data_IF_063723348199
#
_entry.id   IF_063723348199
#
_cell.length_a   1.000
_cell.length_b   1.000
_cell.length_c   1.000
_cell.angle_alpha   90.00
_cell.angle_beta   90.00
_cell.angle_gamma   90.00
#
_symmetry.space_group_name_H-M   'P 1'
#
loop_
_entity.id
_entity.type
_entity.pdbx_description
1 polymer ?
#
# COMPACT_ATOMS: atom_id res chain seq x y z
N UNK A 1 34.61 -53.88 -1.50
CA UNK A 1 33.05 -53.79 -2.37
C UNK A 1 31.53 -53.56 -1.06
N UNK A 2 31.19 -52.73 -1.08
CA UNK A 2 30.59 -51.63 0.18
C UNK A 2 30.13 -50.21 0.20
N UNK A 3 29.50 -49.47 -0.88
CA UNK A 3 29.25 -48.23 -1.19
C UNK A 3 28.26 -47.95 -0.20
N UNK A 4 28.89 -47.31 0.48
CA UNK A 4 28.19 -45.95 1.18
C UNK A 4 27.40 -45.12 0.65
N UNK A 5 26.07 -45.37 0.40
CA UNK A 5 25.02 -44.70 -0.77
C UNK A 5 24.85 -42.81 0.54
N UNK A 6 25.47 -41.82 0.08
CA UNK A 6 25.24 -40.57 0.10
C UNK A 6 23.37 -40.21 0.09
N UNK A 7 22.92 -40.27 1.01
CA UNK A 7 21.53 -39.81 1.36
C UNK A 7 21.30 -38.12 1.12
N UNK A 8 21.24 -38.16 -0.18
CA UNK A 8 20.79 -36.03 -0.95
C UNK A 8 19.13 -36.01 -0.27
N UNK A 9 19.27 -35.44 0.52
CA UNK A 9 17.78 -34.82 0.90
C UNK A 9 17.62 -34.02 -0.30
N UNK A 10 15.97 -34.83 -0.31
CA UNK A 10 15.06 -34.20 -1.68
C UNK A 10 14.92 -33.34 -1.03
N UNK A 11 14.68 -31.95 -1.34
CA UNK A 11 14.57 -30.59 -0.75
C UNK A 11 13.38 -30.39 -1.76
N UNK A 12 12.39 -30.95 -1.84
CA UNK A 12 11.00 -30.68 -2.76
C UNK A 12 10.75 -29.16 -3.03
N UNK A 13 11.36 -29.00 -4.25
CA UNK A 13 11.11 -27.40 -4.90
C UNK A 13 9.68 -27.57 -5.40
N UNK A 14 8.52 -26.91 -4.67
CA UNK A 14 7.33 -26.84 -4.55
C UNK A 14 6.90 -25.97 -6.48
N UNK A 15 6.88 -26.34 -7.04
CA UNK A 15 6.33 -25.98 -8.29
C UNK A 15 5.74 -26.39 -8.17
N UNK A 16 4.72 -25.01 -8.30
CA UNK A 16 3.32 -23.89 -8.11
C UNK A 16 3.05 -25.04 -9.02
N UNK A 17 1.90 -25.55 -9.05
CA UNK A 17 0.75 -25.99 -10.01
C UNK A 17 -0.12 -24.61 -10.36
N UNK A 18 0.50 -24.33 -11.57
CA UNK A 18 -0.44 -22.84 -12.16
C UNK A 18 -1.88 -23.78 -12.16
N UNK A 19 -2.42 -22.43 -11.88
CA UNK A 19 -4.12 -22.78 -11.74
C UNK A 19 -5.12 -22.81 -11.22
N UNK A 20 -4.66 -23.12 -9.55
CA UNK A 20 -5.76 -22.96 -8.21
C UNK A 20 -4.84 -22.88 -7.30
N UNK A 21 -6.09 -22.05 -6.78
CA UNK A 21 -5.27 -21.18 -5.50
C UNK A 21 -5.22 -22.46 -4.34
N UNK A 22 -3.94 -21.89 -3.22
CA UNK A 22 -3.57 -22.85 -2.32
C UNK A 22 -4.66 -23.18 -1.67
N UNK A 23 -4.16 -24.08 -0.55
CA UNK A 23 -5.10 -24.14 0.48
C UNK A 23 -5.51 -22.91 1.29
N UNK A 24 -4.54 -22.44 1.79
CA UNK A 24 -4.70 -21.26 2.93
C UNK A 24 -4.95 -20.15 2.18
N UNK A 25 -5.05 -19.82 0.66
CA UNK A 25 -5.71 -18.70 -0.17
C UNK A 25 -7.32 -19.40 -0.21
N UNK A 26 -7.68 -20.32 0.03
CA UNK A 26 -9.24 -20.56 -0.25
C UNK A 26 -9.22 -20.04 1.43
N UNK A 27 -9.02 -20.44 2.25
CA UNK A 27 -8.92 -20.59 3.75
C UNK A 27 -9.13 -19.00 3.85
N UNK A 28 -8.62 -18.07 3.14
CA UNK A 28 -8.33 -16.46 3.59
C UNK A 28 -9.72 -15.84 2.94
N UNK A 29 -9.87 -16.56 1.71
CA UNK A 29 -11.30 -16.38 0.76
C UNK A 29 -12.28 -16.47 1.73
N UNK A 30 -12.44 -18.16 2.00
CA UNK A 30 -13.50 -18.25 3.07
C UNK A 30 -13.99 -17.09 4.26
N UNK A 31 -12.57 -17.14 4.69
CA UNK A 31 -12.44 -15.49 6.26
C UNK A 31 -13.23 -14.32 5.27
N UNK A 32 -13.00 -13.95 4.17
CA UNK A 32 -13.35 -12.75 3.65
C UNK A 32 -14.68 -12.93 3.76
N UNK A 33 -15.23 -13.68 3.20
CA UNK A 33 -16.64 -13.93 2.62
C UNK A 33 -18.10 -14.25 3.79
N UNK A 34 -17.04 -14.65 4.71
CA UNK A 34 -17.55 -14.84 5.91
C UNK A 34 -18.03 -13.35 6.77
N UNK A 35 -17.44 -12.72 6.47
CA UNK A 35 -17.24 -11.03 7.21
C UNK A 35 -18.10 -10.13 6.16
N UNK A 36 -18.02 -10.46 4.70
CA UNK A 36 -18.45 -10.07 3.85
C UNK A 36 -19.48 -11.02 2.74
N UNK A 37 -20.24 -11.20 3.07
CA UNK A 37 -21.06 -12.34 1.77
C UNK A 37 -21.48 -11.86 0.63
N UNK A 38 -21.18 -10.46 0.01
CA UNK A 38 -21.70 -10.02 -1.52
C UNK A 38 -20.11 -9.76 -1.81
N UNK A 39 -18.90 -9.78 -1.36
CA UNK A 39 -17.86 -9.69 -2.18
C UNK A 39 -17.50 -8.41 -2.04
N UNK A 40 -16.87 -8.05 -2.75
CA UNK A 40 -16.65 -6.99 -2.94
C UNK A 40 -17.06 -5.58 -3.68
N UNK A 41 -18.23 -6.58 -4.20
CA UNK A 41 -19.46 -5.74 -4.35
C UNK A 41 -20.88 -5.06 -3.34
N UNK A 42 -20.93 -5.99 -1.95
CA UNK A 42 -21.64 -6.11 -0.90
C UNK A 42 -21.64 -4.78 -0.58
N UNK A 43 -22.75 -4.01 0.23
CA UNK A 43 -23.11 -3.02 0.46
C UNK A 43 -22.47 -2.60 1.85
N UNK A 44 -22.19 -3.79 3.03
CA UNK A 44 -21.47 -4.10 4.22
C UNK A 44 -19.58 -3.93 3.58
N UNK A 45 -19.17 -4.58 2.62
CA UNK A 45 -18.31 -4.16 2.15
C UNK A 45 -17.51 -2.89 1.89
N UNK A 46 -18.85 -1.97 0.82
CA UNK A 46 -18.13 -0.90 0.60
C UNK A 46 -18.61 -0.28 1.82
N UNK A 47 -19.63 -0.16 2.49
CA UNK A 47 -20.05 0.80 3.86
C UNK A 47 -18.44 0.72 4.84
N UNK A 48 -17.82 -0.56 5.06
CA UNK A 48 -16.70 -0.80 5.65
C UNK A 48 -15.23 -0.14 5.81
N UNK A 49 -15.37 -0.93 4.43
CA UNK A 49 -13.82 -1.28 3.77
C UNK A 49 -13.38 -0.05 2.47
N UNK A 50 -14.07 -0.09 1.87
CA UNK A 50 -14.25 0.73 0.60
C UNK A 50 -14.44 2.03 0.41
N UNK A 51 -15.71 2.41 0.65
CA UNK A 51 -16.29 4.22 0.66
C UNK A 51 -15.22 5.09 1.23
N UNK A 52 -14.61 5.09 2.57
CA UNK A 52 -13.89 6.23 2.52
C UNK A 52 -12.57 6.03 2.08
N UNK A 53 -12.31 5.08 1.64
CA UNK A 53 -10.60 4.66 0.75
C UNK A 53 -11.13 5.57 -0.58
N UNK A 54 -11.81 5.10 -1.05
CA UNK A 54 -12.75 5.68 -2.52
C UNK A 54 -12.98 7.54 -2.40
N UNK A 55 -13.85 7.52 -0.99
CA UNK A 55 -13.67 8.76 -1.29
C UNK A 55 -12.34 10.02 -0.82
N UNK A 56 -11.41 9.12 -0.38
CA UNK A 56 -10.00 9.61 -0.35
C UNK A 56 -9.50 9.90 -1.30
N UNK A 57 -9.98 9.29 -2.29
CA UNK A 57 -9.26 9.34 -3.68
C UNK A 57 -10.45 9.99 -4.57
N UNK A 58 -11.57 10.25 -4.61
CA UNK A 58 -12.57 11.54 -5.61
C UNK A 58 -11.72 12.77 -4.87
N UNK A 59 -11.35 13.07 -3.17
CA UNK A 59 -11.01 14.09 -2.92
C UNK A 59 -9.55 14.22 -3.62
N UNK A 60 -8.94 13.40 -3.74
CA UNK A 60 -7.55 13.81 -4.68
C UNK A 60 -7.68 13.97 -5.77
N UNK A 61 -8.38 13.61 -6.88
CA UNK A 61 -8.83 13.85 -8.20
C UNK A 61 -9.18 15.25 -8.40
N UNK A 62 -9.92 16.13 -7.07
CA UNK A 62 -10.55 16.97 -7.12
C UNK A 62 -9.93 18.57 -6.58
N UNK A 63 -9.04 17.47 -5.79
CA UNK A 63 -7.72 18.81 -5.18
C UNK A 63 -6.45 18.87 -5.57
N UNK A 64 -5.95 17.66 -5.78
CA UNK A 64 -4.60 17.62 -6.48
C UNK A 64 -4.72 16.61 -7.52
N UNK A 65 -5.62 16.27 -8.79
CA UNK A 65 -5.32 15.73 -9.73
C UNK A 65 -4.09 16.12 -10.75
N UNK A 66 -4.19 15.34 -11.46
CA UNK A 66 -2.38 15.87 -12.01
C UNK A 66 -2.32 17.11 -12.83
N UNK A 67 -3.89 17.60 -13.37
CA UNK A 67 -3.63 18.83 -14.05
C UNK A 67 -3.30 19.85 -12.78
N UNK A 68 -4.38 19.87 -11.83
CA UNK A 68 -4.31 20.89 -10.73
C UNK A 68 -2.95 20.48 -9.94
N UNK A 69 -2.47 19.49 -9.67
CA UNK A 69 -1.10 19.78 -9.10
C UNK A 69 -0.12 20.15 -9.63
N UNK A 70 0.17 20.12 -11.42
CA UNK A 70 1.19 20.63 -11.89
C UNK A 70 0.97 21.75 -12.53
N UNK A 71 -0.45 22.52 -12.06
CA UNK A 71 -0.74 24.13 -11.97
C UNK A 71 0.23 24.66 -11.31
N UNK A 72 -0.44 24.25 -9.64
CA UNK A 72 0.57 24.92 -8.60
C UNK A 72 2.13 24.39 -7.76
N UNK A 73 2.20 23.45 -8.55
CA UNK A 73 3.58 22.98 -8.76
C UNK A 73 4.48 24.33 -9.70
N UNK A 74 3.80 24.42 -10.81
CA UNK A 74 4.39 25.69 -11.69
C UNK A 74 4.12 27.01 -11.16
N UNK A 75 3.56 27.70 -10.04
CA UNK A 75 3.08 28.76 -9.58
C UNK A 75 4.09 28.95 -7.97
N UNK A 76 4.63 27.58 -7.90
CA UNK A 76 5.15 27.71 -6.71
C UNK A 76 4.63 27.61 -5.23
N UNK A 77 3.49 27.22 -5.64
CA UNK A 77 2.38 27.07 -4.14
C UNK A 77 2.59 25.43 -3.61
N UNK A 78 4.30 25.12 -3.12
CA UNK A 78 4.37 24.10 -2.46
C UNK A 78 3.52 23.81 -1.13
N UNK A 79 3.40 24.98 -0.36
CA UNK A 79 2.53 24.83 1.37
C UNK A 79 0.73 24.53 0.85
N UNK A 80 0.42 25.40 -0.39
CA UNK A 80 -0.90 24.95 -0.56
C UNK A 80 -0.51 23.17 -1.03
N UNK A 81 0.02 22.66 -2.06
CA UNK A 81 0.20 21.12 -2.09
C UNK A 81 0.30 20.37 -0.97
N UNK A 82 1.22 20.99 0.08
CA UNK A 82 1.20 19.69 0.87
C UNK A 82 0.25 20.16 1.87
N UNK A 83 -0.19 21.09 2.23
CA UNK A 83 -1.30 21.47 2.48
C UNK A 83 -3.01 20.38 2.09
N UNK A 84 -3.12 20.43 0.92
CA UNK A 84 -4.54 19.74 0.17
C UNK A 84 -3.65 18.41 0.61
N UNK A 85 -2.73 17.45 0.36
CA UNK A 85 -2.15 16.53 0.54
C UNK A 85 -2.53 15.89 1.86
N UNK A 86 -2.14 16.16 2.89
CA UNK A 86 -1.95 16.89 4.21
C UNK A 86 -3.80 16.35 4.86
N UNK A 87 -4.50 17.27 4.36
CA UNK A 87 -6.17 17.40 4.47
C UNK A 87 -6.34 15.90 3.90
N UNK A 88 -6.47 15.61 2.76
CA UNK A 88 -7.01 14.86 2.43
C UNK A 88 -6.91 13.60 3.13
N UNK A 89 -6.00 13.17 3.60
CA UNK A 89 -5.34 12.04 4.65
C UNK A 89 -6.08 12.32 5.57
N UNK A 90 -6.04 13.21 6.03
CA UNK A 90 -6.93 13.23 7.38
C UNK A 90 -8.31 13.11 7.54
N UNK A 91 -8.87 13.64 6.87
CA UNK A 91 -10.25 13.94 6.50
C UNK A 91 -10.75 12.62 6.29
N UNK A 92 -10.43 11.59 6.16
CA UNK A 92 -11.32 10.02 6.19
C UNK A 92 -11.29 9.73 7.11
N UNK A 93 -12.62 9.25 7.74
CA UNK A 93 -13.18 8.44 9.05
C UNK A 93 -12.65 7.93 9.59
N UNK A 94 -11.23 7.10 8.77
CA UNK A 94 -10.76 5.82 9.18
C UNK A 94 -9.78 6.42 8.43
N UNK A 95 -8.61 7.10 9.72
CA UNK A 95 -7.24 7.26 9.46
C UNK A 95 -6.58 5.80 9.31
N UNK A 96 -5.77 6.30 8.05
CA UNK A 96 -4.91 5.22 6.97
C UNK A 96 -3.69 5.04 7.88
N UNK A 97 -3.17 6.23 7.87
CA UNK A 97 -1.53 6.36 8.56
C UNK A 97 -2.16 6.27 9.95
N UNK A 98 -0.98 6.30 11.19
CA UNK A 98 -1.18 6.46 12.61
C UNK A 98 -0.87 7.67 12.84
N UNK A 99 -1.81 8.07 14.40
CA UNK A 99 -1.67 9.48 14.37
C UNK A 99 -0.20 10.11 14.64
N UNK A 100 1.00 8.99 15.10
CA UNK A 100 2.31 9.81 15.09
C UNK A 100 2.45 9.73 13.67
N UNK A 101 2.59 9.24 12.32
CA UNK A 101 2.64 9.65 11.19
C UNK A 101 2.59 10.92 10.73
N UNK A 102 1.34 11.11 10.86
CA UNK A 102 0.13 12.63 10.80
C UNK A 102 0.84 13.34 11.33
N UNK A 103 1.38 13.40 12.27
CA UNK A 103 2.24 14.49 12.98
C UNK A 103 3.62 14.52 12.79
N UNK A 104 4.16 13.72 12.57
CA UNK A 104 5.71 13.93 11.60
C UNK A 104 5.41 14.25 10.52
N UNK A 105 4.78 14.05 9.45
CA UNK A 105 4.13 14.59 8.23
C UNK A 105 3.73 15.67 8.29
N UNK A 106 3.19 16.05 9.21
CA UNK A 106 2.44 18.06 9.13
C UNK A 106 3.24 18.48 9.79
N UNK A 107 4.44 17.99 10.74
CA UNK A 107 5.73 18.93 11.17
C UNK A 107 6.97 19.08 10.18
N UNK A 108 6.68 18.22 9.04
CA UNK A 108 8.40 17.67 7.79
C UNK A 108 7.28 19.09 7.00
N UNK A 109 6.36 19.05 6.73
CA UNK A 109 5.81 20.13 5.70
C UNK A 109 5.54 21.33 6.50
N UNK A 110 5.71 21.48 7.25
CA UNK A 110 5.74 23.15 7.95
C UNK A 110 6.32 24.61 7.40
N UNK A 111 7.52 24.20 6.84
CA UNK A 111 8.37 25.26 6.44
C UNK A 111 8.37 25.11 5.00
N UNK A 112 8.74 25.93 4.51
CA UNK A 112 9.17 26.64 3.03
C UNK A 112 9.35 25.35 2.14
N UNK A 113 10.92 25.30 3.06
CA UNK A 113 12.29 23.94 2.28
C UNK A 113 10.84 22.37 2.19
N UNK A 114 10.17 22.33 3.26
CA UNK A 114 10.29 21.15 3.36
C UNK A 114 8.81 20.91 3.08
N UNK A 115 7.57 21.44 2.29
CA UNK A 115 6.45 21.45 2.16
C UNK A 115 6.95 21.43 0.33
N UNK A 116 8.02 22.18 0.30
CA UNK A 116 8.44 22.44 -1.75
C UNK A 116 9.45 20.99 -1.80
N UNK A 117 10.08 20.62 -1.14
CA UNK A 117 10.56 19.12 -1.18
C UNK A 117 9.44 17.93 -1.44
N UNK A 118 8.88 17.67 -0.50
CA UNK A 118 7.48 16.85 -0.13
C UNK A 118 6.28 17.69 -1.77
N UNK A 119 6.36 18.26 -1.93
CA UNK A 119 5.77 18.24 -3.49
C UNK A 119 6.09 18.35 -4.61
N UNK A 120 7.13 18.53 -5.06
CA UNK A 120 7.82 18.58 -5.89
C UNK A 120 8.41 16.82 -5.60
N UNK A 121 8.68 16.44 -4.76
CA UNK A 121 9.09 14.78 -4.66
C UNK A 121 7.20 14.02 -5.11
N UNK A 122 6.76 14.26 -4.18
CA UNK A 122 5.38 13.73 -4.15
C UNK A 122 4.67 13.76 -5.95
N UNK A 123 5.08 15.03 -6.57
CA UNK A 123 5.03 15.08 -8.02
C UNK A 123 5.43 14.11 -9.12
N UNK A 124 6.88 14.13 -8.75
CA UNK A 124 7.49 13.20 -9.44
C UNK A 124 7.16 11.69 -9.22
N UNK A 125 6.93 11.03 -7.78
CA UNK A 125 6.40 10.00 -7.68
C UNK A 125 5.15 9.59 -8.28
N UNK A 126 3.96 10.17 -8.55
CA UNK A 126 3.02 10.20 -9.10
C UNK A 126 2.84 10.58 -10.54
N UNK A 127 3.82 11.54 -11.46
CA UNK A 127 3.44 11.74 -13.11
C UNK A 127 4.83 12.19 -13.45
N UNK A 128 6.03 12.09 -12.56
CA UNK A 128 7.16 11.95 -12.99
C UNK A 128 7.68 11.09 -14.37
N UNK A 129 8.40 11.30 -15.13
CA UNK A 129 8.89 10.07 -16.09
C UNK A 129 9.67 8.80 -15.26
N UNK A 130 9.94 8.07 -15.97
CA UNK A 130 10.82 6.40 -15.30
C UNK A 130 9.79 5.63 -15.20
N UNK A 131 10.49 4.50 -14.83
CA UNK A 131 10.13 3.28 -14.14
C UNK A 131 9.33 3.35 -12.60
N UNK A 132 8.38 2.72 -11.78
CA UNK A 132 7.98 3.01 -11.18
C UNK A 132 9.00 2.29 -9.59
N UNK A 133 9.97 1.97 -10.32
CA UNK A 133 10.88 1.44 -9.26
C UNK A 133 11.50 2.60 -8.94
N UNK A 134 12.39 3.40 -10.07
CA UNK A 134 12.86 4.50 -9.39
C UNK A 134 12.76 5.83 -9.15
N UNK A 135 10.78 5.94 -9.32
CA UNK A 135 10.10 6.92 -8.66
C UNK A 135 9.79 6.38 -7.58
N UNK A 136 9.83 5.73 -6.80
CA UNK A 136 9.30 4.84 -5.58
C UNK A 136 10.64 5.16 -4.48
N UNK A 137 11.98 4.52 -5.53
CA UNK A 137 13.19 5.18 -4.96
C UNK A 137 13.24 6.23 -4.79
N UNK A 138 13.20 7.26 -5.42
CA UNK A 138 13.44 8.53 -4.92
C UNK A 138 12.42 9.24 -4.09
N UNK A 139 10.95 8.79 -4.12
CA UNK A 139 10.16 9.47 -3.13
C UNK A 139 10.64 8.91 -2.22
N UNK A 140 11.29 7.72 -1.31
CA UNK A 140 11.55 7.27 -0.28
C UNK A 140 12.85 8.09 -0.15
N UNK A 141 13.43 8.38 -0.84
CA UNK A 141 15.00 9.07 -0.79
C UNK A 141 14.31 10.90 -0.04
N UNK A 142 13.52 11.30 -0.31
CA UNK A 142 12.95 12.89 -0.57
C UNK A 142 12.06 12.62 0.74
N UNK A 143 11.08 11.69 1.05
CA UNK A 143 10.77 11.03 2.76
C UNK A 143 11.38 11.45 3.45
N UNK A 144 12.90 10.60 3.88
CA UNK A 144 13.95 10.27 4.30
C UNK A 144 14.73 11.86 4.41
N UNK A 145 14.49 12.77 3.78
CA UNK A 145 15.66 13.93 3.64
C UNK A 145 13.96 15.18 4.21
N UNK A 146 13.14 14.66 4.59
CA UNK A 146 12.24 15.82 5.03
C UNK A 146 12.72 16.43 6.21
N UNK A 147 12.39 17.62 6.44
CA UNK A 147 12.82 17.95 8.09
C UNK A 147 11.83 17.28 9.28
N UNK A 148 12.84 16.40 10.43
CA UNK A 148 12.34 15.61 11.43
C UNK A 148 12.77 16.51 12.82
N UNK A 149 11.82 16.76 13.42
CA UNK A 149 11.42 16.88 15.04
C UNK A 149 11.70 16.36 15.88
N UNK A 150 10.68 15.11 16.01
CA UNK A 150 10.49 13.78 16.99
C UNK A 150 11.05 12.58 16.22
N UNK A 151 9.92 12.56 15.69
CA UNK A 151 9.53 10.92 14.92
C UNK A 151 9.82 10.90 13.65
N UNK A 152 9.87 9.50 13.26
CA UNK A 152 10.71 9.31 11.83
C UNK A 152 9.48 9.50 10.89
N UNK A 153 10.05 10.08 9.95
CA UNK A 153 8.99 10.72 8.75
C UNK A 153 9.32 9.29 7.48
N UNK A 154 10.62 8.65 7.54
CA UNK A 154 10.34 7.37 6.51
C UNK A 154 10.09 6.46 7.68
N UNK A 155 8.27 6.22 7.05
CA UNK A 155 7.82 5.10 7.13
C UNK A 155 6.96 4.66 6.66
N UNK A 156 6.61 2.79 6.34
CA UNK A 156 6.20 1.94 4.95
C UNK A 156 4.37 3.10 4.66
N UNK A 157 3.57 2.96 6.01
CA UNK A 157 2.51 3.68 5.51
C UNK A 157 2.55 5.09 5.05
N UNK A 158 3.69 6.06 5.42
CA UNK A 158 3.49 7.63 4.74
C UNK A 158 4.26 7.28 3.25
N UNK A 159 5.17 6.33 2.88
CA UNK A 159 5.76 5.94 1.54
C UNK A 159 4.57 5.95 0.44
N UNK A 160 3.67 4.86 1.12
CA UNK A 160 2.61 4.28 0.40
C UNK A 160 1.37 4.89 0.28
N UNK A 161 0.84 5.82 1.03
CA UNK A 161 -0.25 6.40 1.59
C UNK A 161 -0.92 7.10 0.31
N UNK A 162 -0.19 7.76 -0.07
CA UNK A 162 -0.72 8.94 -1.52
C UNK A 162 -0.53 8.00 -2.37
N UNK A 163 0.12 7.61 -2.87
CA UNK A 163 0.38 6.64 -4.07
C UNK A 163 -1.18 5.68 -4.20
N UNK A 164 -1.47 5.28 -2.98
CA UNK A 164 -2.73 4.35 -3.12
C UNK A 164 -4.06 4.98 -3.44
N UNK A 165 -3.59 6.38 -2.43
CA UNK A 165 -5.24 7.64 -3.16
C UNK A 165 -5.26 7.50 -4.41
N UNK A 166 -4.14 8.18 -4.73
CA UNK A 166 -3.90 9.21 -6.10
C UNK A 166 -4.01 7.71 -7.17
N UNK A 167 -3.35 6.65 -6.73
CA UNK A 167 -3.50 6.35 -8.18
C UNK A 167 -4.06 4.43 -7.98
N UNK A 168 -4.85 4.16 -7.52
CA UNK A 168 -5.08 2.82 -7.08
C UNK A 168 -5.44 1.78 -7.73
N UNK A 169 -5.29 2.04 -8.85
CA UNK A 169 -5.25 1.24 -10.11
C UNK A 169 -3.74 0.70 -10.19
N UNK A 170 -2.47 1.55 -9.72
CA UNK A 170 -1.20 1.00 -9.59
C UNK A 170 -0.74 0.54 -8.34
N UNK A 171 -0.82 1.75 -6.69
CA UNK A 171 -0.08 1.47 -5.85
C UNK A 171 -1.23 0.93 -4.84
N UNK A 172 -0.33 0.35 -4.23
CA UNK A 172 -0.85 -0.56 -2.99
C UNK A 172 -0.56 -0.27 -1.22
N UNK A 173 -1.06 0.09 -0.57
CA UNK A 173 -0.98 0.92 0.88
C UNK A 173 -0.74 -0.26 1.69
N UNK A 174 1.03 0.18 2.42
CA UNK A 174 1.57 -0.96 2.89
C UNK A 174 1.42 -0.33 4.57
N UNK A 175 0.39 -1.41 5.56
CA UNK A 175 0.61 -1.23 6.62
C UNK A 175 1.84 -2.65 7.32
N UNK A 176 2.49 -2.41 8.18
CA UNK A 176 3.98 -3.59 8.22
C UNK A 176 3.22 -4.82 8.70
N UNK A 177 2.57 -4.72 10.24
CA UNK A 177 2.29 -5.75 10.92
C UNK A 177 0.63 -6.24 10.17
N UNK A 178 -0.09 -5.93 9.28
CA UNK A 178 -1.19 -6.48 9.11
C UNK A 178 -0.72 -7.28 7.58
N UNK A 179 0.20 -6.53 7.41
CA UNK A 179 0.58 -6.64 5.61
C UNK A 179 1.37 -8.05 5.84
N UNK A 180 2.60 -8.65 6.78
CA UNK A 180 2.88 -9.58 7.45
C UNK A 180 2.21 -10.37 8.08
N UNK A 181 1.24 -10.24 8.77
CA UNK A 181 0.19 -11.19 9.30
C UNK A 181 -0.87 -11.86 8.19
N UNK A 182 -0.89 -10.85 7.52
CA UNK A 182 -1.77 -12.02 5.83
C UNK A 182 -1.31 -12.32 5.20
N UNK A 183 0.04 -11.84 4.91
CA UNK A 183 1.37 -12.76 3.88
C UNK A 183 1.18 -14.01 4.17
N UNK A 184 1.67 -14.14 5.53
CA UNK A 184 1.35 -16.20 6.81
C UNK A 184 0.34 -16.13 6.54
N UNK A 185 -0.86 -16.03 6.73
CA UNK A 185 -2.15 -16.20 6.58
C UNK A 185 -2.37 -17.00 4.94
N UNK A 186 -2.04 -16.03 4.14
CA UNK A 186 -1.82 -16.65 2.51
C UNK A 186 -0.56 -17.41 2.33
N UNK A 187 0.22 -17.60 2.83
CA UNK A 187 1.36 -18.46 2.47
C UNK A 187 2.39 -17.86 1.62
N UNK A 188 2.02 -16.63 1.33
CA UNK A 188 3.01 -15.65 0.58
C UNK A 188 4.57 -15.56 1.50
N UNK A 189 5.40 -15.96 0.69
CA UNK A 189 6.70 -15.09 1.07
C UNK A 189 7.40 -13.80 0.97
N UNK A 190 6.71 -13.44 1.87
CA UNK A 190 6.75 -11.64 1.71
C UNK A 190 8.04 -11.37 1.95
N UNK A 191 8.79 -10.77 1.51
CA UNK A 191 10.18 -10.14 1.62
C UNK A 191 10.08 -8.81 2.42
N UNK A 192 9.55 -8.80 3.89
CA UNK A 192 9.73 -7.63 4.34
C UNK A 192 10.88 -6.92 5.17
N UNK A 193 11.37 -5.99 4.90
CA UNK A 193 12.28 -5.25 4.99
C UNK A 193 11.69 -3.66 6.03
N UNK A 194 12.30 -3.74 7.29
CA UNK A 194 11.30 -2.29 8.01
C UNK A 194 11.87 -1.05 7.88
N UNK A 195 12.85 -0.83 6.86
CA UNK A 195 12.84 0.60 6.07
C UNK A 195 12.70 0.34 4.65
N UNK A 196 11.75 1.32 4.28
CA UNK A 196 11.32 1.45 3.03
C UNK A 196 12.28 1.24 2.00
N UNK A 197 12.01 0.27 0.48
CA UNK A 197 12.98 -0.09 -0.22
C UNK A 197 12.29 -0.49 -1.55
N UNK A 198 12.63 -0.58 -2.37
CA UNK A 198 11.77 -1.23 -3.68
C UNK A 198 11.55 -2.87 -3.41
N UNK A 199 12.55 -3.19 -3.17
CA UNK A 199 12.29 -5.15 -2.79
C UNK A 199 11.67 -4.98 -2.24
N UNK A 200 11.51 -4.76 -0.89
CA UNK A 200 9.59 -4.68 0.01
C UNK A 200 8.52 -4.73 -1.10
N UNK A 201 8.87 -3.10 -1.55
CA UNK A 201 7.34 -2.63 -1.90
C UNK A 201 6.83 -3.38 -3.58
N UNK A 202 8.23 -3.98 -4.56
CA UNK A 202 7.71 -5.13 -5.11
C UNK A 202 7.50 -6.12 -4.68
N UNK A 203 7.71 -6.71 -3.79
CA UNK A 203 7.39 -7.98 -3.87
C UNK A 203 5.91 -8.13 -2.82
N UNK A 204 5.49 -6.77 -2.27
CA UNK A 204 4.08 -6.51 -2.04
C UNK A 204 3.38 -6.65 -3.23
N UNK A 205 3.98 -5.59 -4.24
CA UNK A 205 2.75 -5.73 -5.60
C UNK A 205 3.13 -7.00 -6.37
N UNK A 206 3.67 -7.78 -6.29
CA UNK A 206 3.81 -9.23 -6.50
C UNK A 206 2.63 -10.36 -6.07
N UNK A 207 2.42 -10.01 -4.34
CA UNK A 207 1.45 -10.57 -3.36
C UNK A 207 0.16 -9.90 -3.77
N UNK A 208 0.08 -8.83 -3.83
CA UNK A 208 -1.46 -8.14 -4.42
C UNK A 208 -1.62 -8.59 -5.80
N UNK A 209 -0.73 -9.30 -6.21
CA UNK A 209 -0.91 -9.40 -7.88
C UNK A 209 -1.48 -11.12 -7.97
N UNK A 210 -0.76 -11.67 -6.95
CA UNK A 210 -1.14 -12.92 -6.66
C UNK A 210 -2.93 -13.03 -6.33
N UNK A 211 -2.57 -12.81 -4.76
CA UNK A 211 -4.46 -12.19 -4.40
C UNK A 211 -5.39 -11.42 -5.50
N UNK A 212 -5.04 -10.94 -6.80
CA UNK A 212 -5.93 -10.51 -7.13
C UNK A 212 -6.24 -11.55 -8.28
N UNK A 213 -5.00 -12.35 -8.74
CA UNK A 213 -5.58 -13.58 -9.28
C UNK A 213 -6.30 -14.58 -8.89
N UNK A 214 -6.33 -14.92 -7.68
CA UNK A 214 -6.78 -15.47 -6.91
C UNK A 214 -8.36 -15.65 -6.48
N UNK A 215 -8.75 -14.27 -6.58
CA UNK A 215 -10.15 -13.65 -6.70
C UNK A 215 -10.59 -13.17 -7.94
N UNK A 216 -10.26 -13.82 -8.54
CA UNK A 216 -10.70 -12.95 -10.06
C UNK A 216 -12.46 -13.14 -10.39
N UNK A 217 -13.06 -14.35 -10.04
CA UNK A 217 -14.32 -14.71 -9.58
C UNK A 217 -14.89 -14.04 -8.60
N UNK A 218 -14.59 -13.05 -8.07
CA UNK A 218 -14.79 -12.27 -6.74
C UNK A 218 -15.42 -10.64 -7.71
N UNK A 219 -14.02 -10.49 -8.85
CA UNK A 219 -14.43 -9.15 -9.40
C UNK A 219 -13.54 -7.83 -8.49
N UNK A 220 -12.49 -7.87 -7.80
CA UNK A 220 -12.25 -6.57 -7.28
C UNK A 220 -11.84 -5.90 -8.73
N UNK A 221 -12.03 -4.25 -8.18
CA UNK A 221 -12.07 -3.60 -8.91
C UNK A 221 -10.16 -2.89 -9.18
N UNK A 222 -9.87 -2.68 -8.10
CA UNK A 222 -8.33 -1.67 -7.86
C UNK A 222 -7.66 -2.45 -6.43
N UNK A 223 -6.55 -1.91 -6.41
CA UNK A 223 -5.69 -2.11 -5.17
C UNK A 223 -6.47 -2.13 -3.41
N UNK A 224 -7.50 -0.95 -3.72
CA UNK A 224 -8.35 -0.92 -2.45
C UNK A 224 -9.04 -1.94 -2.12
N UNK A 225 -9.40 -2.62 -3.29
CA UNK A 225 -10.64 -4.30 -2.97
C UNK A 225 -8.88 -5.24 -2.59
N UNK A 226 -8.12 -5.24 -3.29
CA UNK A 226 -7.16 -5.90 -2.58
C UNK A 226 -6.61 -5.57 -1.19
N UNK A 227 -5.91 -4.36 -0.83
CA UNK A 227 -5.58 -4.21 0.02
C UNK A 227 -6.85 -4.70 1.15
N UNK A 228 -7.93 -4.00 1.09
CA UNK A 228 -8.92 -4.77 2.06
C UNK A 228 -9.31 -5.95 2.10
N UNK A 229 -8.70 -6.63 1.31
CA UNK A 229 -8.65 -8.31 1.64
C UNK A 229 -7.91 -8.67 2.57
N UNK A 230 -6.56 -7.92 2.19
CA UNK A 230 -5.01 -8.58 2.61
C UNK A 230 -5.80 -7.47 4.32
N UNK A 231 -6.32 -6.92 4.80
CA UNK A 231 -6.44 -6.16 6.10
C UNK A 231 -7.40 -7.23 6.44
N UNK A 232 -8.44 -7.52 5.95
CA UNK A 232 -9.30 -8.81 6.67
C UNK A 232 -8.72 -9.77 7.03
N UNK A 233 -6.75 -10.07 6.63
CA UNK A 233 -6.37 -11.49 6.75
C UNK A 233 -5.26 -11.05 8.63
N UNK A 234 -5.30 -9.74 7.71
CA UNK A 234 -4.24 -9.54 9.06
C UNK A 234 -4.33 -8.74 10.44
N UNK A 235 -5.30 -8.10 10.29
CA UNK A 235 -6.20 -7.41 11.50
C UNK A 235 -6.37 -7.56 12.07
N UNK A 236 -6.71 -7.69 13.57
CA UNK A 236 -7.19 -8.29 14.70
C UNK A 236 -8.60 -7.73 14.51
N UNK A 237 -9.15 -6.55 14.11
CA UNK A 237 -10.62 -6.34 13.95
C UNK A 237 -11.77 -7.32 13.20
N UNK A 238 -10.86 -8.47 12.88
CA UNK A 238 -11.76 -9.37 12.13
C UNK A 238 -10.93 -10.63 12.33
N UNK A 239 -10.79 -10.94 13.85
CA UNK A 239 -10.18 -11.95 14.69
C UNK A 239 -11.75 -13.60 14.50
N UNK A 240 -11.51 -14.30 14.89
CA UNK A 240 -12.32 -15.61 14.40
C UNK A 240 -12.63 -16.33 15.57
#
# INVERSE_FOLDING_TARGET
MGTKAISAERESSRTVRQGQPCEEAIRCRRKFLRFFPGGFHGEKYISWERGYKWESHERWEEALGQKEFRRLLRAGEFTEIASRAVRIEQQSRHSMIFSFEKMALRDAVKSEAGARLFAEGLYDFLHGAGNVERKFERWCEVVAALPRKQTRVLTWPLVTVFGFIAQPETHIFLKPMVTRNAAREYGFDFRYKSRPSWETYASFLAFAETVRSDLQDLRPRDMIDIQSFMWVQGSDEYEE
#
